data_IF_314310141850
#
_entry.id   IF_314310141850
#
_cell.length_a   1.000
_cell.length_b   1.000
_cell.length_c   1.000
_cell.angle_alpha   90.00
_cell.angle_beta   90.00
_cell.angle_gamma   90.00
#
_symmetry.space_group_name_H-M   'P 1'
#
loop_
_entity.id
_entity.type
_entity.pdbx_description
1 polymer ?
#
# COMPACT_ATOMS: atom_id res chain seq x y z
N UNK A 1 -86.79 1.91 31.63
CA UNK A 1 -86.37 0.87 32.49
C UNK A 1 -87.82 -0.07 31.99
N UNK A 2 -89.16 0.52 32.45
CA UNK A 2 -91.01 -0.31 32.78
C UNK A 2 -90.97 -1.34 31.64
N UNK A 3 -90.79 -0.53 29.89
CA UNK A 3 -90.97 -1.26 28.97
C UNK A 3 -89.97 -2.19 28.45
N UNK A 4 -88.90 -2.40 29.39
CA UNK A 4 -88.01 -3.57 28.85
C UNK A 4 -88.06 -4.70 29.82
N UNK A 5 -88.44 -4.29 30.90
CA UNK A 5 -89.19 -5.85 32.07
C UNK A 5 -90.49 -6.21 31.18
N UNK A 6 -91.10 -5.68 30.56
CA UNK A 6 -92.67 -6.29 30.34
C UNK A 6 -92.46 -6.92 29.05
N UNK A 7 -91.13 -6.44 28.03
CA UNK A 7 -91.30 -7.44 27.11
C UNK A 7 -90.39 -8.68 27.20
N UNK A 8 -89.78 -8.81 28.18
CA UNK A 8 -89.11 -10.21 28.72
C UNK A 8 -90.10 -10.67 29.47
N UNK A 9 -91.64 -10.85 30.29
CA UNK A 9 -92.18 -11.36 31.05
C UNK A 9 -93.10 -11.89 29.29
N UNK A 10 -92.42 -11.55 28.40
CA UNK A 10 -93.30 -12.89 27.25
C UNK A 10 -92.39 -12.30 26.23
N UNK A 11 -91.23 -12.86 26.09
CA UNK A 11 -90.11 -12.77 25.25
C UNK A 11 -90.45 -13.23 23.64
N UNK A 12 -90.45 -11.96 22.57
CA UNK A 12 -91.03 -12.36 21.20
C UNK A 12 -89.55 -13.45 20.53
N UNK A 13 -89.55 -13.93 19.72
CA UNK A 13 -88.39 -14.39 19.17
C UNK A 13 -87.37 -13.36 18.12
N UNK A 14 -87.89 -12.33 17.55
CA UNK A 14 -87.58 -11.55 17.39
C UNK A 14 -86.99 -10.52 18.42
N UNK A 15 -87.06 -10.19 19.34
CA UNK A 15 -86.79 -9.05 20.44
C UNK A 15 -85.45 -10.42 20.93
N UNK A 16 -85.34 -11.43 21.19
CA UNK A 16 -84.23 -12.20 21.58
C UNK A 16 -83.33 -12.46 20.92
N UNK A 17 -83.54 -12.67 19.35
CA UNK A 17 -82.62 -12.57 18.33
C UNK A 17 -81.82 -11.38 18.46
N UNK A 18 -82.47 -10.15 17.76
CA UNK A 18 -81.77 -9.37 18.39
C UNK A 18 -80.58 -8.51 19.51
N UNK A 19 -80.84 -9.30 20.79
CA UNK A 19 -80.97 -8.72 21.94
C UNK A 19 -79.52 -9.53 21.64
N UNK A 20 -79.38 -10.87 21.90
CA UNK A 20 -78.19 -11.55 21.27
C UNK A 20 -77.54 -11.52 20.20
N UNK A 21 -77.68 -11.06 19.44
CA UNK A 21 -77.06 -10.48 18.18
C UNK A 21 -75.96 -9.29 18.72
N UNK A 22 -77.09 -8.31 19.09
CA UNK A 22 -76.27 -6.98 20.22
C UNK A 22 -75.08 -7.72 20.90
N UNK A 23 -75.28 -7.84 21.81
CA UNK A 23 -74.09 -8.52 22.74
C UNK A 23 -73.60 -9.14 22.16
N UNK A 24 -73.24 -10.11 21.30
CA UNK A 24 -72.02 -10.63 20.72
C UNK A 24 -71.33 -9.63 19.78
N UNK A 25 -72.21 -8.48 19.05
CA UNK A 25 -71.07 -7.41 18.31
C UNK A 25 -70.39 -6.49 19.24
N UNK A 26 -70.94 -6.43 20.51
CA UNK A 26 -70.14 -5.55 21.77
C UNK A 26 -69.01 -6.43 21.88
N UNK A 27 -69.07 -8.22 22.13
CA UNK A 27 -68.31 -8.89 22.68
C UNK A 27 -67.03 -8.81 21.35
N UNK A 28 -67.21 -9.53 20.28
CA UNK A 28 -67.14 -9.55 19.10
C UNK A 28 -67.37 -9.16 18.12
N UNK A 29 -66.83 -7.87 18.05
CA UNK A 29 -66.80 -7.00 16.42
C UNK A 29 -66.26 -7.49 15.27
N UNK A 30 -65.15 -8.11 14.97
CA UNK A 30 -64.80 -8.65 14.24
C UNK A 30 -65.30 -10.46 14.36
N UNK A 31 -65.78 -11.00 14.78
CA UNK A 31 -65.27 -12.17 14.28
C UNK A 31 -67.87 -12.35 14.01
N UNK A 32 -68.22 -11.42 14.76
CA UNK A 32 -69.68 -11.60 14.39
C UNK A 32 -70.30 -10.69 13.08
N UNK A 33 -69.69 -10.69 12.09
CA UNK A 33 -70.04 -10.40 10.54
C UNK A 33 -71.76 -10.84 10.57
N UNK A 34 -72.72 -10.15 10.31
CA UNK A 34 -73.97 -10.48 9.91
C UNK A 34 -74.35 -10.51 8.92
N UNK A 35 -73.50 -9.71 7.60
CA UNK A 35 -73.28 -10.43 6.47
C UNK A 35 -72.77 -11.74 6.02
N UNK A 36 -73.12 -12.64 6.28
CA UNK A 36 -73.67 -13.84 4.99
C UNK A 36 -72.43 -13.63 4.39
N UNK A 37 -71.41 -14.51 4.51
CA UNK A 37 -70.31 -15.15 3.88
C UNK A 37 -71.40 -16.12 2.18
N UNK A 38 -71.63 -14.89 1.72
CA UNK A 38 -72.83 -15.06 0.45
C UNK A 38 -72.16 -16.63 -0.37
N UNK A 39 -70.62 -16.73 -0.63
CA UNK A 39 -69.75 -17.71 -0.79
C UNK A 39 -70.38 -18.70 -0.36
N UNK A 40 -70.88 -18.88 1.25
CA UNK A 40 -71.08 -20.50 1.89
C UNK A 40 -72.44 -21.02 1.87
N UNK A 41 -73.22 -19.54 1.52
CA UNK A 41 -74.54 -20.14 0.90
C UNK A 41 -74.73 -20.92 -0.47
N UNK A 42 -73.72 -20.35 -1.67
CA UNK A 42 -73.65 -20.45 -2.68
C UNK A 42 -73.48 -22.39 -3.19
N UNK A 43 -72.84 -23.29 -1.67
CA UNK A 43 -72.54 -24.16 -1.46
C UNK A 43 -74.20 -24.93 -1.12
N UNK A 44 -74.94 -24.51 -0.96
CA UNK A 44 -75.97 -25.43 -0.20
C UNK A 44 -77.30 -25.51 -1.57
N UNK A 45 -77.82 -26.72 -1.17
CA UNK A 45 -78.93 -26.52 -2.27
C UNK A 45 -80.35 -25.80 -1.97
N UNK A 46 -80.81 -25.06 -2.90
CA UNK A 46 -81.61 -24.00 -2.70
C UNK A 46 -81.24 -22.73 -2.02
N UNK A 47 -80.27 -22.15 -2.26
CA UNK A 47 -79.78 -21.00 -0.86
C UNK A 47 -80.83 -20.14 -0.53
N UNK A 48 -81.73 -20.00 -1.67
CA UNK A 48 -82.38 -19.04 -1.17
C UNK A 48 -83.52 -19.42 -0.07
N UNK A 49 -83.75 -20.81 0.20
CA UNK A 49 -84.61 -21.08 1.23
C UNK A 49 -84.05 -21.11 2.50
N UNK A 50 -82.46 -20.77 2.76
CA UNK A 50 -81.48 -20.80 3.50
C UNK A 50 -81.22 -18.94 4.57
N UNK A 51 -81.61 -18.48 3.49
CA UNK A 51 -81.25 -17.22 3.32
C UNK A 51 -81.97 -16.79 5.47
N UNK A 52 -83.31 -17.39 6.00
CA UNK A 52 -83.70 -16.78 6.68
C UNK A 52 -83.20 -17.97 8.27
N UNK A 53 -82.45 -18.97 8.04
CA UNK A 53 -82.42 -20.10 8.65
C UNK A 53 -80.86 -20.03 9.10
N UNK A 54 -80.09 -19.95 7.84
CA UNK A 54 -78.48 -19.45 8.31
C UNK A 54 -77.90 -18.41 9.42
N UNK A 55 -78.73 -17.25 9.63
CA UNK A 55 -77.86 -16.19 10.99
C UNK A 55 -78.89 -16.79 12.33
N UNK A 56 -79.66 -17.79 12.05
CA UNK A 56 -80.35 -18.27 13.23
C UNK A 56 -79.52 -19.18 13.71
N UNK A 57 -79.01 -19.99 13.24
CA UNK A 57 -77.84 -21.09 13.07
C UNK A 57 -76.34 -20.37 13.71
N UNK A 58 -75.97 -19.43 12.84
CA UNK A 58 -75.09 -18.91 13.05
C UNK A 58 -75.22 -17.76 14.84
N UNK A 59 -75.94 -17.48 14.89
CA UNK A 59 -76.31 -16.78 16.01
C UNK A 59 -76.30 -17.90 17.29
N UNK A 60 -77.18 -19.16 16.82
CA UNK A 60 -76.93 -20.36 17.85
C UNK A 60 -75.72 -20.36 18.30
N UNK A 61 -75.03 -20.97 17.46
CA UNK A 61 -73.56 -21.77 17.51
C UNK A 61 -72.82 -20.59 18.29
N UNK A 62 -72.67 -19.70 17.98
CA UNK A 62 -72.12 -18.64 18.38
C UNK A 62 -72.06 -17.97 19.97
N UNK A 63 -73.70 -18.39 20.53
CA UNK A 63 -74.11 -18.30 22.22
C UNK A 63 -73.45 -19.42 22.66
N UNK A 64 -73.48 -20.50 22.30
CA UNK A 64 -73.09 -22.16 22.85
C UNK A 64 -71.59 -21.44 22.87
N UNK A 65 -71.05 -21.09 21.91
CA UNK A 65 -69.27 -21.47 22.20
C UNK A 65 -69.06 -20.52 23.51
N UNK A 66 -69.64 -19.02 23.08
CA UNK A 66 -69.74 -18.10 24.41
C UNK A 66 -69.96 -18.86 25.61
N UNK A 67 -71.05 -19.04 26.25
CA UNK A 67 -71.78 -19.84 27.20
C UNK A 67 -70.94 -20.92 27.43
N UNK A 68 -70.14 -21.92 26.87
CA UNK A 68 -69.38 -22.66 26.69
C UNK A 68 -67.70 -22.41 27.79
N UNK A 69 -67.67 -21.13 26.83
CA UNK A 69 -66.19 -20.49 27.13
C UNK A 69 -66.29 -19.84 29.02
N UNK A 70 -67.40 -19.44 28.99
CA UNK A 70 -68.49 -18.87 30.30
C UNK A 70 -68.47 -20.04 31.59
N UNK A 71 -68.03 -20.94 31.07
CA UNK A 71 -68.26 -22.65 32.05
C UNK A 71 -69.84 -22.41 32.73
N UNK A 72 -70.71 -21.94 31.59
CA UNK A 72 -71.72 -22.25 32.29
C UNK A 72 -72.56 -23.02 32.73
N UNK A 73 -73.45 -23.44 33.94
CA UNK A 73 -73.81 -24.63 34.34
C UNK A 73 -74.43 -25.56 33.33
N UNK A 74 -74.13 -26.69 33.47
CA UNK A 74 -74.65 -27.99 31.95
C UNK A 74 -75.85 -28.24 32.13
N UNK A 75 -76.59 -28.21 33.87
CA UNK A 75 -77.85 -28.38 33.67
C UNK A 75 -78.53 -27.51 32.69
N UNK A 76 -77.83 -25.94 32.27
CA UNK A 76 -78.83 -25.44 31.81
C UNK A 76 -78.14 -25.07 30.29
N UNK A 77 -78.16 -26.26 29.36
CA UNK A 77 -77.73 -26.31 27.76
C UNK A 77 -78.97 -25.37 26.82
N UNK A 78 -78.23 -24.09 26.37
CA UNK A 78 -78.82 -23.57 25.40
C UNK A 78 -79.42 -24.48 24.21
N UNK A 79 -80.46 -24.15 23.71
CA UNK A 79 -80.87 -24.66 22.46
C UNK A 79 -81.52 -24.03 21.50
N UNK A 80 -81.85 -24.57 20.48
CA UNK A 80 -82.84 -23.40 19.31
C UNK A 80 -84.33 -22.85 20.08
N UNK A 81 -85.07 -23.49 20.62
CA UNK A 81 -86.03 -23.40 21.17
C UNK A 81 -85.74 -21.91 22.48
N UNK A 82 -84.73 -21.83 22.97
CA UNK A 82 -84.56 -20.27 23.44
C UNK A 82 -84.51 -19.37 22.27
N UNK A 83 -84.40 -19.36 21.15
CA UNK A 83 -84.00 -18.05 20.54
C UNK A 83 -85.62 -18.44 19.47
N UNK A 84 -86.22 -19.61 18.88
CA UNK A 84 -87.40 -19.63 18.22
C UNK A 84 -88.19 -19.48 18.80
N UNK A 85 -88.37 -19.89 20.41
CA UNK A 85 -89.70 -19.94 21.16
C UNK A 85 -89.09 -19.66 22.25
N UNK A 86 -88.82 -18.54 22.50
CA UNK A 86 -87.75 -18.18 24.05
C UNK A 86 -89.03 -18.55 25.45
N UNK A 87 -88.51 -18.55 26.37
CA UNK A 87 -88.87 -19.02 27.58
C UNK A 87 -88.74 -17.62 28.74
N UNK A 88 -89.61 -17.04 29.53
CA UNK A 88 -88.84 -16.11 30.08
C UNK A 88 -87.85 -15.98 30.95
N UNK A 89 -87.93 -17.32 31.55
CA UNK A 89 -86.85 -17.53 32.72
C UNK A 89 -85.35 -17.62 32.12
N UNK A 90 -85.65 -18.81 31.27
CA UNK A 90 -84.24 -19.34 30.32
C UNK A 90 -83.25 -17.88 29.67
N UNK A 91 -84.50 -16.78 29.29
CA UNK A 91 -84.01 -15.98 28.06
C UNK A 91 -83.25 -14.97 29.43
N UNK A 92 -84.22 -14.75 30.67
CA UNK A 92 -83.24 -14.06 31.43
C UNK A 92 -82.15 -14.55 31.78
N UNK A 93 -81.97 -15.76 32.20
CA UNK A 93 -80.67 -16.20 33.06
C UNK A 93 -79.72 -16.48 31.77
N UNK A 94 -79.83 -16.96 31.06
CA UNK A 94 -78.69 -17.11 29.84
C UNK A 94 -78.19 -15.06 29.25
N UNK A 95 -79.08 -14.45 28.86
CA UNK A 95 -78.94 -13.10 28.84
C UNK A 95 -78.09 -12.38 30.40
N UNK A 96 -78.34 -12.55 30.92
CA UNK A 96 -77.51 -12.29 32.61
C UNK A 96 -76.41 -12.92 32.55
N UNK A 97 -76.32 -14.03 32.17
CA UNK A 97 -74.96 -14.39 32.12
C UNK A 97 -73.92 -13.82 31.14
N UNK A 98 -74.54 -13.65 29.84
CA UNK A 98 -73.63 -12.87 28.91
C UNK A 98 -73.32 -11.37 29.17
N UNK A 99 -74.43 -10.84 29.82
CA UNK A 99 -74.76 -9.28 30.31
C UNK A 99 -73.61 -9.33 31.64
N UNK A 100 -73.46 -9.69 32.63
CA UNK A 100 -72.48 -10.17 33.36
C UNK A 100 -71.31 -10.12 32.75
N UNK A 101 -70.96 -11.22 32.07
CA UNK A 101 -69.66 -11.23 31.27
C UNK A 101 -69.71 -9.75 30.50
N UNK A 102 -69.85 -9.23 30.17
CA UNK A 102 -69.92 -7.62 29.17
C UNK A 102 -69.65 -6.84 30.07
N UNK A 103 -70.51 -6.72 31.26
CA UNK A 103 -69.88 -5.82 32.53
C UNK A 103 -68.24 -5.81 32.70
N UNK A 104 -67.97 -7.21 33.30
CA UNK A 104 -66.56 -7.70 33.31
C UNK A 104 -65.94 -7.16 32.54
N UNK A 105 -66.16 -7.61 31.20
CA UNK A 105 -64.99 -7.54 29.72
C UNK A 105 -64.69 -5.90 30.11
N UNK A 106 -66.02 -5.21 30.10
CA UNK A 106 -65.56 -3.58 29.99
C UNK A 106 -64.95 -2.79 31.39
N UNK A 107 -65.01 -3.59 32.24
CA UNK A 107 -64.36 -3.03 33.66
C UNK A 107 -62.64 -3.61 33.50
N UNK A 108 -62.65 -4.92 32.92
CA UNK A 108 -60.92 -5.17 32.56
C UNK A 108 -60.10 -4.21 31.26
N UNK A 109 -61.12 -4.19 30.27
CA UNK A 109 -61.14 -3.22 29.39
C UNK A 109 -60.26 -1.83 30.09
N UNK A 110 -61.33 -1.03 30.38
CA UNK A 110 -61.04 0.13 31.74
C UNK A 110 -59.31 0.06 32.18
N UNK A 111 -59.66 -1.06 32.80
CA UNK A 111 -57.90 -1.47 33.65
C UNK A 111 -56.94 -1.73 32.71
N UNK A 112 -56.89 -2.12 31.64
CA UNK A 112 -55.58 -2.45 30.47
C UNK A 112 -56.02 -1.07 29.83
N UNK A 113 -56.53 -0.20 29.50
CA UNK A 113 -56.45 1.01 28.61
C UNK A 113 -55.22 1.68 29.11
N UNK A 114 -54.76 1.92 30.15
CA UNK A 114 -53.77 2.78 29.98
C UNK A 114 -51.82 1.82 29.62
N UNK A 115 -52.49 0.84 29.83
CA UNK A 115 -51.02 -0.44 28.79
C UNK A 115 -51.37 -0.07 27.32
N UNK A 116 -52.77 -0.17 26.89
CA UNK A 116 -52.74 -0.06 25.09
C UNK A 116 -52.30 1.46 24.87
N UNK A 117 -52.19 2.49 25.65
CA UNK A 117 -51.87 4.01 25.59
C UNK A 117 -50.41 3.79 25.68
N UNK A 118 -49.81 3.38 26.11
CA UNK A 118 -48.32 3.06 26.57
C UNK A 118 -48.04 2.13 26.00
N UNK A 119 -48.59 0.98 24.88
CA UNK A 119 -48.32 0.85 24.08
C UNK A 119 -48.16 1.27 22.68
N UNK A 120 -49.48 2.34 22.38
CA UNK A 120 -49.41 3.41 21.18
C UNK A 120 -48.37 4.17 20.91
N UNK A 121 -47.98 4.56 22.41
CA UNK A 121 -46.65 5.98 22.15
C UNK A 121 -45.57 5.14 22.23
N UNK A 122 -45.53 3.84 22.36
CA UNK A 122 -44.35 3.78 22.39
C UNK A 122 -43.73 2.92 20.55
N UNK A 123 -45.01 2.82 20.11
CA UNK A 123 -45.19 2.29 18.67
C UNK A 123 -44.94 4.22 17.91
N UNK A 124 -45.31 4.67 18.36
CA UNK A 124 -45.39 6.19 17.82
C UNK A 124 -43.75 6.78 17.67
N UNK A 125 -43.30 6.51 19.35
CA UNK A 125 -41.91 7.00 18.92
C UNK A 125 -41.01 5.97 18.75
N UNK A 126 -40.92 4.69 18.21
CA UNK A 126 -40.41 3.46 17.51
C UNK A 126 -40.13 4.17 16.05
N UNK A 127 -41.65 4.57 15.79
CA UNK A 127 -41.60 5.17 14.00
C UNK A 127 -40.83 6.64 13.87
N UNK A 128 -40.78 7.58 14.82
CA UNK A 128 -40.04 8.43 14.51
C UNK A 128 -38.53 8.17 14.74
N UNK A 129 -38.44 7.42 15.42
CA UNK A 129 -36.81 6.92 15.66
C UNK A 129 -36.39 6.37 14.06
N UNK A 130 -37.29 5.54 13.37
CA UNK A 130 -37.32 4.67 12.32
C UNK A 130 -36.92 5.33 11.11
N UNK A 131 -37.96 6.45 11.19
CA UNK A 131 -37.98 7.51 10.00
C UNK A 131 -37.00 8.66 10.29
N UNK A 132 -36.98 9.79 11.33
CA UNK A 132 -36.10 10.36 11.56
C UNK A 132 -34.50 10.31 11.44
N UNK A 133 -34.07 9.08 12.57
CA UNK A 133 -32.56 9.05 12.35
C UNK A 133 -32.38 7.49 12.03
N UNK A 134 -32.85 7.20 11.89
CA UNK A 134 -31.99 5.38 11.14
C UNK A 134 -32.31 5.91 9.83
N UNK A 135 -33.16 6.75 8.94
CA UNK A 135 -33.11 7.13 7.27
C UNK A 135 -32.45 7.80 7.15
N UNK A 136 -32.07 9.19 8.03
CA UNK A 136 -31.24 10.09 7.91
C UNK A 136 -29.21 9.42 7.83
N UNK A 137 -29.33 8.17 8.93
CA UNK A 137 -27.99 8.01 9.24
C UNK A 137 -27.89 6.77 7.81
N UNK A 138 -28.99 6.59 7.07
CA UNK A 138 -28.63 5.45 6.21
C UNK A 138 -28.45 6.07 4.79
N UNK A 139 -28.88 7.69 4.83
CA UNK A 139 -28.72 8.33 3.70
C UNK A 139 -27.04 8.73 4.22
N UNK A 140 -26.60 9.14 4.98
CA UNK A 140 -25.30 9.88 5.10
C UNK A 140 -24.35 8.33 5.34
N UNK A 141 -24.62 7.09 5.17
CA UNK A 141 -23.88 6.26 5.16
C UNK A 141 -23.55 6.39 3.38
N UNK A 142 -24.38 6.16 3.06
CA UNK A 142 -24.49 6.09 1.75
C UNK A 142 -23.71 7.20 0.57
N UNK A 143 -24.16 8.31 1.54
CA UNK A 143 -23.41 9.14 0.58
C UNK A 143 -21.92 9.15 0.75
N UNK A 144 -21.31 8.94 2.09
CA UNK A 144 -20.03 8.81 2.22
C UNK A 144 -19.33 7.47 1.54
N UNK A 145 -20.08 6.49 1.05
CA UNK A 145 -19.84 5.44 0.45
C UNK A 145 -19.83 5.60 -1.39
N UNK A 146 -20.28 6.39 -1.61
CA UNK A 146 -20.15 7.06 -2.81
C UNK A 146 -19.25 7.73 -3.46
N UNK A 147 -19.20 9.16 -2.17
CA UNK A 147 -17.68 10.11 -2.01
C UNK A 147 -16.43 9.25 -2.61
N UNK A 148 -16.66 8.12 -1.27
CA UNK A 148 -15.17 7.14 -1.45
C UNK A 148 -14.80 6.18 -2.51
N UNK A 149 -15.95 5.82 -2.92
CA UNK A 149 -15.98 5.26 -4.49
C UNK A 149 -15.60 6.26 -5.65
N UNK A 150 -15.87 7.24 -5.26
CA UNK A 150 -15.54 8.86 -6.47
C UNK A 150 -14.27 8.72 -5.80
N UNK A 151 -13.78 8.81 -4.89
CA UNK A 151 -12.46 9.56 -4.69
C UNK A 151 -11.29 8.00 -4.53
N UNK A 152 -11.78 6.86 -4.76
CA UNK A 152 -10.94 5.43 -4.66
C UNK A 152 -9.64 5.64 -5.92
N UNK A 153 -10.66 5.74 -7.52
CA UNK A 153 -9.60 6.14 -8.28
C UNK A 153 -8.26 7.00 -8.32
N UNK A 154 -8.93 7.86 -7.97
CA UNK A 154 -7.65 8.56 -8.06
C UNK A 154 -6.78 8.28 -7.08
N UNK A 155 -7.25 7.64 -5.31
CA UNK A 155 -6.13 7.57 -4.60
C UNK A 155 -5.35 6.41 -5.32
N UNK A 156 -5.94 5.36 -5.64
CA UNK A 156 -5.00 4.37 -6.45
C UNK A 156 -3.82 4.69 -7.26
N UNK A 157 -4.51 5.95 -8.44
CA UNK A 157 -3.63 6.49 -9.04
C UNK A 157 -2.88 7.66 -8.45
N UNK A 158 -2.48 7.77 -7.15
CA UNK A 158 -1.32 8.17 -6.66
C UNK A 158 -0.31 7.65 -6.23
N UNK A 159 -1.18 6.37 -5.51
CA UNK A 159 -1.06 5.30 -4.77
C UNK A 159 0.02 4.58 -6.34
N UNK A 160 -0.21 4.57 -7.45
CA UNK A 160 0.61 3.97 -8.66
C UNK A 160 1.74 4.44 -8.83
N UNK A 161 1.33 6.57 -9.10
CA UNK A 161 2.66 7.18 -8.93
C UNK A 161 3.63 7.17 -7.77
N UNK A 162 3.05 7.61 -6.85
CA UNK A 162 4.59 6.63 -5.69
C UNK A 162 4.89 5.96 -5.79
N UNK A 163 4.73 4.99 -6.10
CA UNK A 163 5.15 3.13 -6.53
C UNK A 163 6.25 3.81 -7.40
N UNK A 164 6.14 4.60 -8.34
CA UNK A 164 6.78 4.20 -9.48
C UNK A 164 7.86 5.30 -9.15
N UNK A 165 7.36 6.25 -8.67
CA UNK A 165 8.75 7.16 -8.28
C UNK A 165 9.29 6.62 -7.20
N UNK A 166 9.18 5.77 -6.37
CA UNK A 166 10.01 5.00 -5.37
C UNK A 166 11.07 4.18 -5.87
N UNK A 167 10.54 3.20 -7.06
CA UNK A 167 11.49 2.87 -7.62
C UNK A 167 12.43 3.37 -9.11
N UNK A 168 11.69 4.28 -9.43
CA UNK A 168 12.77 5.14 -10.37
C UNK A 168 13.79 5.79 -9.41
N UNK A 169 14.01 6.01 -8.18
CA UNK A 169 14.65 7.10 -6.89
C UNK A 169 15.79 5.74 -6.87
N UNK A 170 15.05 4.32 -6.39
CA UNK A 170 16.04 3.10 -6.33
C UNK A 170 16.78 2.92 -7.53
N UNK A 171 16.71 3.34 -8.46
CA UNK A 171 16.84 2.51 -9.67
C UNK A 171 18.11 3.93 -10.07
N UNK A 172 17.82 5.14 -9.76
CA UNK A 172 18.61 6.13 -10.03
C UNK A 172 20.24 6.02 -9.02
N UNK A 173 19.91 5.79 -7.88
CA UNK A 173 20.60 5.62 -6.97
C UNK A 173 21.51 4.52 -6.76
N UNK A 174 21.24 3.52 -7.97
CA UNK A 174 21.90 2.35 -8.03
C UNK A 174 23.08 2.96 -9.05
N UNK A 175 22.46 3.78 -10.35
CA UNK A 175 23.16 3.67 -11.47
C UNK A 175 24.33 4.80 -10.66
N UNK A 176 23.68 5.32 -10.16
CA UNK A 176 24.54 7.17 -9.10
C UNK A 176 25.70 6.25 -8.37
N UNK A 177 26.12 5.24 -7.70
CA UNK A 177 26.65 4.48 -7.16
C UNK A 177 27.02 3.55 -7.91
N UNK A 178 27.05 3.12 -9.00
CA UNK A 178 28.09 2.36 -10.47
C UNK A 178 28.88 3.18 -10.93
N UNK A 179 28.43 4.29 -10.91
CA UNK A 179 29.04 5.63 -11.75
C UNK A 179 30.60 6.27 -11.17
N UNK A 180 29.61 6.44 -9.49
CA UNK A 180 30.94 6.68 -8.50
C UNK A 180 32.06 5.84 -8.87
N UNK A 181 31.82 4.44 -8.84
CA UNK A 181 32.82 3.64 -8.53
C UNK A 181 33.65 3.69 -10.18
N UNK A 182 33.26 3.45 -10.89
CA UNK A 182 33.49 3.67 -12.24
C UNK A 182 34.55 5.21 -12.77
N UNK A 183 33.82 6.01 -11.82
CA UNK A 183 34.69 7.37 -11.81
C UNK A 183 35.94 7.15 -10.85
N UNK A 184 35.94 6.53 -9.63
CA UNK A 184 37.00 6.16 -8.66
C UNK A 184 38.06 5.05 -9.65
N UNK A 185 37.45 4.18 -10.73
CA UNK A 185 38.79 3.19 -11.16
C UNK A 185 39.59 3.92 -12.31
N UNK A 186 38.45 4.96 -13.18
CA UNK A 186 38.81 5.62 -14.25
C UNK A 186 40.22 6.63 -13.89
N UNK A 187 40.12 7.04 -12.68
CA UNK A 187 41.39 7.85 -12.11
C UNK A 187 42.54 7.61 -11.50
N UNK A 188 41.90 6.14 -10.45
CA UNK A 188 43.29 5.20 -10.52
C UNK A 188 43.72 4.90 -11.79
N UNK A 189 43.25 4.59 -13.26
CA UNK A 189 43.83 4.43 -14.39
C UNK A 189 44.97 5.53 -14.50
N UNK A 190 43.99 6.94 -14.32
CA UNK A 190 44.79 7.61 -14.74
C UNK A 190 46.21 8.05 -14.03
N UNK A 191 45.92 7.79 -12.78
CA UNK A 191 47.12 7.92 -11.99
C UNK A 191 48.40 6.74 -12.56
N UNK A 192 47.89 5.76 -12.87
CA UNK A 192 48.74 4.65 -13.47
C UNK A 192 49.29 4.96 -14.87
N UNK A 193 48.79 5.83 -15.44
CA UNK A 193 49.11 6.17 -16.95
C UNK A 193 50.53 7.35 -17.33
N UNK A 194 49.87 8.16 -15.71
CA UNK A 194 50.98 9.73 -15.49
C UNK A 194 52.02 8.94 -15.18
N UNK A 195 51.98 8.01 -14.18
CA UNK A 195 53.09 7.14 -13.56
C UNK A 195 53.85 6.72 -14.74
N UNK A 196 53.27 5.85 -15.31
CA UNK A 196 53.97 4.98 -17.00
C UNK A 196 54.24 6.08 -17.99
N UNK A 197 54.10 7.44 -17.92
CA UNK A 197 54.64 8.35 -18.75
C UNK A 197 55.62 8.99 -18.14
N UNK A 198 55.78 9.22 -16.77
CA UNK A 198 57.02 9.60 -16.20
C UNK A 198 58.06 8.70 -16.33
N UNK A 199 57.63 7.86 -15.96
CA UNK A 199 58.82 6.45 -16.17
C UNK A 199 59.70 6.25 -17.63
N UNK A 200 58.76 6.66 -18.12
CA UNK A 200 59.40 6.14 -20.09
C UNK A 200 59.44 7.12 -20.05
N UNK A 201 59.33 8.82 -19.81
CA UNK A 201 60.07 9.79 -20.27
C UNK A 201 61.71 10.12 -19.53
N UNK A 202 61.70 9.78 -18.08
CA UNK A 202 62.94 9.26 -17.63
C UNK A 202 64.29 8.52 -18.68
N UNK A 203 63.53 7.43 -18.78
CA UNK A 203 64.29 6.77 -19.83
C UNK A 203 64.59 6.86 -20.78
N UNK A 204 64.02 7.79 -21.72
CA UNK A 204 64.09 8.54 -22.81
C UNK A 204 65.07 9.73 -22.90
N UNK A 205 65.08 10.06 -21.51
CA UNK A 205 66.46 10.90 -20.93
C UNK A 205 67.59 10.55 -20.56
N UNK A 206 67.57 9.50 -19.75
CA UNK A 206 68.93 8.14 -19.45
C UNK A 206 69.22 8.32 -20.93
N UNK A 207 68.02 7.44 -22.08
CA UNK A 207 68.35 6.58 -23.50
C UNK A 207 69.51 7.98 -24.17
N UNK A 208 69.18 8.91 -23.99
CA UNK A 208 69.55 10.27 -24.83
C UNK A 208 71.12 10.95 -24.01
N UNK A 209 70.74 10.74 -23.06
CA UNK A 209 72.18 11.50 -22.49
C UNK A 209 73.12 10.11 -22.46
N UNK A 210 73.04 8.77 -22.46
CA UNK A 210 73.76 7.67 -22.97
C UNK A 210 74.17 8.14 -24.61
N UNK A 211 72.90 8.37 -25.31
CA UNK A 211 73.97 8.12 -26.66
C UNK A 211 74.69 9.39 -26.79
N UNK A 212 74.27 10.76 -26.25
CA UNK A 212 75.14 11.71 -26.02
C UNK A 212 76.34 11.52 -25.79
N UNK A 213 76.88 10.42 -24.18
CA UNK A 213 77.86 10.01 -24.08
C UNK A 213 78.61 9.35 -25.62
N UNK A 214 77.75 7.91 -25.89
CA UNK A 214 78.17 7.21 -26.75
C UNK A 214 78.94 8.22 -27.75
N UNK A 215 78.20 8.67 -28.47
CA UNK A 215 78.42 10.25 -29.26
C UNK A 215 79.70 10.81 -29.53
N UNK A 216 80.20 11.50 -28.40
CA UNK A 216 81.35 11.92 -27.90
C UNK A 216 82.51 10.99 -27.69
N UNK A 217 82.58 9.75 -27.59
CA UNK A 217 83.51 8.88 -27.72
C UNK A 217 83.35 8.19 -29.56
N UNK A 218 82.61 8.44 -30.12
CA UNK A 218 83.13 8.27 -31.37
C UNK A 218 83.85 9.73 -32.18
N UNK A 219 85.34 9.55 -33.15
CA UNK A 219 85.85 10.13 -33.70
C UNK A 219 84.79 10.81 -34.75
N UNK A 220 84.69 12.40 -33.98
CA UNK A 220 84.08 13.17 -35.38
C UNK A 220 84.36 13.67 -36.77
N UNK A 221 86.11 13.35 -36.62
CA UNK A 221 86.47 13.66 -38.09
C UNK A 221 87.62 12.79 -38.41
N UNK A 222 87.36 11.30 -38.07
CA UNK A 222 88.81 10.43 -38.69
C UNK A 222 90.02 11.22 -39.09
N UNK A 223 89.92 11.38 -40.26
CA UNK A 223 90.69 12.62 -41.23
C UNK A 223 91.83 13.55 -40.56
N UNK A 224 91.10 14.19 -39.57
CA UNK A 224 92.04 15.27 -38.88
C UNK A 224 92.55 14.59 -37.80
N UNK A 225 92.41 13.36 -36.95
CA UNK A 225 93.36 12.54 -36.15
C UNK A 225 93.82 12.11 -37.10
N UNK A 226 94.20 11.47 -38.30
CA UNK A 226 95.05 10.77 -38.87
C UNK A 226 96.09 11.63 -39.64
N UNK A 227 95.65 12.70 -39.80
CA UNK A 227 96.54 13.52 -40.67
C UNK A 227 97.47 14.14 -39.26
N UNK A 228 96.72 14.84 -37.82
CA UNK A 228 97.80 14.88 -36.94
C UNK A 228 98.83 13.65 -36.40
N UNK A 229 98.22 13.11 -36.38
CA UNK A 229 99.26 11.74 -36.21
C UNK A 229 100.29 11.35 -37.05
N UNK A 230 100.04 11.75 -37.91
CA UNK A 230 100.91 11.73 -39.76
C UNK A 230 102.24 12.52 -39.51
N UNK A 231 101.37 13.94 -39.07
CA UNK A 231 102.20 15.42 -38.81
C UNK A 231 103.04 14.53 -37.62
N UNK A 232 102.58 14.08 -36.40
CA UNK A 232 103.61 14.26 -35.07
C UNK A 232 104.27 13.11 -35.60
N UNK A 233 103.97 12.22 -36.24
CA UNK A 233 104.90 11.33 -36.22
C UNK A 233 106.00 11.63 -37.14
N UNK A 234 105.97 12.31 -38.53
CA UNK A 234 106.78 13.33 -38.97
C UNK A 234 107.64 14.31 -38.10
N UNK A 235 107.13 14.94 -37.23
CA UNK A 235 108.23 15.85 -36.54
C UNK A 235 108.68 14.85 -35.56
N UNK A 236 108.15 14.12 -35.10
CA UNK A 236 109.27 12.91 -33.74
C UNK A 236 110.23 12.45 -34.85
N UNK A 237 110.24 12.23 -36.42
CA UNK A 237 111.43 11.62 -36.98
C UNK A 237 112.09 12.59 -37.42
N UNK A 238 111.96 14.17 -37.47
CA UNK A 238 112.68 15.21 -37.68
C UNK A 238 113.63 15.17 -36.33
N UNK A 239 112.84 15.17 -35.20
CA UNK A 239 113.83 15.43 -33.74
C UNK A 239 114.56 14.64 -33.83
N UNK A 240 114.17 12.82 -33.77
CA UNK A 240 115.18 11.93 -33.81
C UNK A 240 116.75 12.02 -34.56
N UNK A 241 115.95 12.72 -35.73
CA UNK A 241 117.62 12.88 -36.62
C UNK A 241 118.55 13.82 -36.23
N UNK A 242 117.72 15.11 -35.77
CA UNK A 242 118.33 15.95 -35.13
C UNK A 242 119.35 15.85 -34.24
N UNK A 243 119.05 15.25 -33.18
CA UNK A 243 119.16 14.38 -32.41
C UNK A 243 120.27 13.90 -32.92
N UNK A 244 120.69 12.89 -33.18
CA UNK A 244 121.79 11.93 -34.09
C UNK A 244 122.80 13.21 -34.68
N UNK A 245 122.15 14.31 -35.03
CA UNK A 245 123.05 14.78 -35.83
C UNK A 245 124.05 15.62 -34.75
N UNK A 246 123.09 16.29 -33.74
CA UNK A 246 123.95 17.13 -32.37
C UNK A 246 124.97 15.84 -32.04
N UNK A 247 124.23 14.87 -31.96
CA UNK A 247 125.21 13.57 -31.45
C UNK A 247 126.57 12.97 -31.74
N UNK A 248 126.49 13.61 -33.70
CA UNK A 248 127.95 12.91 -34.05
C UNK A 248 128.55 14.40 -34.02
N UNK A 249 128.09 15.54 -34.19
CA UNK A 249 128.34 17.13 -33.72
C UNK A 249 129.25 16.68 -32.30
N UNK A 250 128.77 16.72 -31.52
CA UNK A 250 128.94 16.57 -30.35
C UNK A 250 130.28 15.36 -30.37
N UNK A 251 130.50 14.07 -30.71
CA UNK A 251 131.73 12.96 -30.85
C UNK A 251 133.04 13.90 -31.73
N UNK A 252 132.33 14.46 -32.71
CA UNK A 252 133.55 14.90 -33.43
C UNK A 252 134.37 16.17 -32.24
N UNK A 253 133.69 16.86 -31.69
CA UNK A 253 133.92 18.23 -30.89
C UNK A 253 134.61 17.77 -29.83
N UNK A 254 134.39 16.28 -29.41
CA UNK A 254 135.33 15.94 -27.96
C UNK A 254 136.66 15.38 -28.58
N UNK A 255 136.37 15.24 -29.56
CA UNK A 255 137.71 14.26 -30.00
C UNK A 255 138.49 15.14 -30.65
N UNK A 256 138.38 16.62 -30.92
CA UNK A 256 138.86 17.86 -31.42
C UNK A 256 139.54 18.45 -30.11
N UNK A 257 138.77 18.14 -29.24
CA UNK A 257 139.37 18.61 -27.93
C UNK A 257 140.36 17.59 -27.14
N UNK A 258 140.12 16.35 -27.79
CA UNK A 258 140.76 15.57 -26.93
C UNK A 258 142.80 15.41 -27.57
N UNK A 259 142.29 15.54 -29.10
CA UNK A 259 143.47 16.14 -29.98
C UNK A 259 144.62 17.45 -29.22
N UNK A 260 143.76 18.77 -29.13
CA UNK A 260 144.14 20.06 -28.96
C UNK A 260 144.82 19.81 -27.12
N UNK A 261 144.51 18.57 -26.10
CA UNK A 261 144.77 18.24 -25.48
C UNK A 261 145.99 17.37 -25.04
N UNK A 262 146.10 16.62 -26.09
CA UNK A 262 147.41 15.54 -26.44
C UNK A 262 148.76 17.17 -26.77
N UNK A 263 148.35 17.92 -27.82
CA UNK A 263 149.10 18.39 -28.66
C UNK A 263 149.87 19.50 -27.52
N UNK A 264 149.34 20.22 -26.71
CA UNK A 264 149.05 20.94 -25.61
C UNK A 264 149.89 19.95 -24.69
N UNK A 265 150.29 18.88 -24.54
CA UNK A 265 150.65 18.49 -23.49
C UNK A 265 152.26 18.00 -23.88
N UNK A 266 152.75 18.19 -25.53
CA UNK A 266 153.85 17.85 -26.03
C UNK A 266 154.01 19.21 -25.94
N UNK A 267 153.68 19.97 -26.22
CA UNK A 267 154.00 21.84 -26.31
C UNK A 267 154.88 21.99 -25.13
N UNK A 268 153.70 21.64 -23.94
CA UNK A 268 154.47 21.44 -22.51
C UNK A 268 155.18 21.12 -22.36
N UNK A 269 155.80 19.46 -23.03
CA UNK A 269 157.03 18.85 -22.60
C UNK A 269 158.05 19.20 -22.58
N UNK A 270 158.12 19.99 -24.29
CA UNK A 270 159.04 20.30 -25.20
C UNK A 270 159.37 21.69 -24.55
N UNK A 271 158.74 22.06 -23.89
CA UNK A 271 158.99 24.16 -23.36
C UNK A 271 160.07 23.66 -22.33
N UNK A 272 159.80 22.68 -21.20
CA UNK A 272 159.87 21.75 -20.03
C UNK A 272 161.85 21.34 -20.85
N UNK A 273 161.96 21.02 -21.78
CA UNK A 273 163.16 20.63 -22.62
C UNK A 273 164.04 21.38 -22.81
N UNK A 274 163.24 23.05 -23.38
CA UNK A 274 164.37 23.77 -23.52
C UNK A 274 165.04 24.82 -22.63
N UNK A 275 164.05 24.82 -21.42
CA UNK A 275 164.60 25.72 -20.31
C UNK A 275 165.66 25.05 -19.46
N UNK A 276 166.34 23.60 -20.00
CA UNK A 276 167.28 23.22 -19.07
C UNK A 276 168.27 23.54 -19.59
N UNK A 277 168.59 23.82 -20.39
CA UNK A 277 170.55 24.46 -21.24
C UNK A 277 170.64 25.69 -21.17
#
# INVERSE_FOLDING_TARGET
MLGFKSKLSNPKSSVVFHLYTHILNYLLPEEYDEQLEFNALEHLENPDLHVGAVPVIKLYNKIIEMLNALECPQKYSFNFADLLKPDPRRTEFFLGALLSFCIHWNEMMNSTSPIIEEINTLEDERAKIEEDRIMQLTLAIDECKEARGREMPYVQEVDAHVKELRQNIANLNNKQMSLRTDLKKLKEKTVEMDDKISDAEYRLIQSVQENANLHSKIVQSPDKVQRALEEKKLAREKARNAERLVMHNFHKKTALVEVYAKVYKKMSNHYKKVQAI
#
